data_IF_184158956032
#
_entry.id   IF_184158956032
#
_cell.length_a   1.000
_cell.length_b   1.000
_cell.length_c   1.000
_cell.angle_alpha   90.00
_cell.angle_beta   90.00
_cell.angle_gamma   90.00
#
_symmetry.space_group_name_H-M   'P 1'
#
loop_
_entity.id
_entity.type
_entity.pdbx_description
1 polymer ?
#
# COMPACT_ATOMS: atom_id res chain seq x y z
N UNK A 1 3.72 -19.86 -9.54
CA UNK A 1 3.74 -20.45 -8.47
C UNK A 1 3.70 -18.87 -7.34
N UNK A 2 2.70 -19.27 -6.26
CA UNK A 2 2.22 -18.04 -5.27
C UNK A 2 3.96 -17.52 -4.77
N UNK A 3 4.09 -16.40 -4.68
CA UNK A 3 5.46 -16.37 -4.31
C UNK A 3 5.26 -16.52 -2.27
N UNK A 4 6.36 -16.84 -1.55
CA UNK A 4 6.18 -16.76 -0.31
C UNK A 4 6.06 -15.19 0.20
N UNK A 5 5.68 -14.54 1.12
CA UNK A 5 5.36 -13.53 2.01
C UNK A 5 6.71 -12.49 2.27
N UNK A 6 7.81 -13.69 2.53
CA UNK A 6 9.03 -13.19 2.61
C UNK A 6 9.90 -13.17 1.35
N UNK A 7 9.14 -13.21 0.16
CA UNK A 7 9.93 -12.97 -1.17
C UNK A 7 9.13 -11.24 -1.72
N UNK A 8 7.94 -10.92 -0.75
CA UNK A 8 7.38 -9.48 -1.36
C UNK A 8 7.55 -8.42 -0.36
N UNK A 9 7.87 -8.66 1.04
CA UNK A 9 7.72 -7.94 1.86
C UNK A 9 9.35 -7.70 3.03
N UNK A 10 9.38 -7.29 3.73
CA UNK A 10 11.05 -7.31 4.72
C UNK A 10 10.71 -8.54 5.36
N UNK A 11 11.66 -9.34 5.78
CA UNK A 11 11.94 -10.48 6.85
C UNK A 11 11.24 -10.27 8.02
N UNK A 12 11.67 -9.22 8.57
CA UNK A 12 10.66 -8.76 9.93
C UNK A 12 9.22 -8.46 10.04
N UNK A 13 8.69 -7.74 8.90
CA UNK A 13 7.12 -7.66 8.31
C UNK A 13 6.65 -9.27 7.99
N UNK A 14 7.39 -10.19 7.20
CA UNK A 14 7.16 -11.56 7.10
C UNK A 14 6.75 -12.28 8.29
N UNK A 15 7.60 -11.81 9.37
CA UNK A 15 7.58 -12.58 10.92
C UNK A 15 6.51 -12.19 11.51
N UNK A 16 6.13 -10.73 11.39
CA UNK A 16 4.98 -9.97 11.77
C UNK A 16 3.66 -10.48 10.91
N UNK A 17 3.49 -10.75 10.21
CA UNK A 17 2.70 -10.91 9.69
C UNK A 17 1.81 -12.65 9.56
N UNK A 18 3.15 -13.12 10.38
CA UNK A 18 2.64 -14.61 9.68
C UNK A 18 1.30 -15.41 10.31
N UNK A 19 1.17 -14.72 11.17
CA UNK A 19 -0.50 -15.21 11.93
C UNK A 19 -1.49 -15.38 10.60
N UNK A 20 -1.24 -14.42 9.79
CA UNK A 20 -2.46 -13.86 9.02
C UNK A 20 -2.29 -14.04 7.71
N UNK A 21 -0.78 -14.83 7.43
CA UNK A 21 -0.44 -15.18 6.05
C UNK A 21 -1.96 -16.05 5.10
N UNK A 22 -2.44 -16.89 5.85
CA UNK A 22 -3.41 -17.73 5.31
C UNK A 22 -4.53 -16.47 5.23
N UNK A 23 -5.09 -15.47 5.46
CA UNK A 23 -5.69 -14.49 4.96
C UNK A 23 -5.23 -13.66 3.80
N UNK A 24 -3.88 -13.30 4.10
CA UNK A 24 -3.35 -12.49 3.01
C UNK A 24 -3.60 -13.63 1.58
N UNK A 25 -2.88 -14.85 1.60
CA UNK A 25 -3.27 -15.41 0.60
C UNK A 25 -4.72 -15.73 -0.05
N UNK A 26 -6.28 -16.16 0.77
CA UNK A 26 -7.17 -16.12 0.44
C UNK A 26 -7.30 -14.63 0.06
N UNK A 27 -7.16 -13.54 -0.13
CA UNK A 27 -7.39 -11.79 -0.43
C UNK A 27 -6.72 -11.94 -1.73
N UNK A 28 -5.30 -12.38 -1.72
CA UNK A 28 -5.06 -12.47 -3.73
C UNK A 28 -5.67 -13.61 -4.57
N UNK A 29 -6.11 -14.92 -3.83
CA UNK A 29 -6.89 -15.46 -4.55
C UNK A 29 -8.05 -15.37 -4.92
N UNK A 30 -9.10 -14.47 -4.43
CA UNK A 30 -10.35 -13.76 -4.18
C UNK A 30 -9.96 -12.13 -5.40
N UNK A 31 -8.88 -12.11 -5.47
CA UNK A 31 -8.83 -10.75 -6.30
C UNK A 31 -8.38 -11.28 -7.82
N UNK A 32 -7.61 -12.37 -7.78
CA UNK A 32 -7.21 -13.28 -8.96
C UNK A 32 -8.77 -13.73 -9.52
N UNK A 33 -9.50 -14.28 -8.98
CA UNK A 33 -10.93 -14.95 -9.36
C UNK A 33 -11.79 -14.04 -9.27
N UNK A 34 -12.13 -12.64 -9.35
CA UNK A 34 -12.75 -11.98 -9.45
C UNK A 34 -13.04 -11.32 -10.51
N UNK A 35 -12.20 -11.42 -11.59
CA UNK A 35 -11.76 -11.18 -12.78
C UNK A 35 -11.69 -9.62 -13.19
N UNK A 36 -12.40 -8.81 -11.92
CA UNK A 36 -12.74 -7.20 -11.85
C UNK A 36 -11.37 -6.33 -11.52
N UNK A 37 -10.90 -5.23 -12.56
CA UNK A 37 -9.96 -4.39 -12.29
C UNK A 37 -9.76 -4.02 -10.65
N UNK A 38 -8.52 -4.05 -9.73
CA UNK A 38 -8.14 -3.41 -8.80
C UNK A 38 -7.44 -2.88 -8.65
N UNK A 39 -6.95 -1.63 -7.81
CA UNK A 39 -5.80 -0.68 -7.46
C UNK A 39 -5.62 -1.56 -6.56
N UNK A 40 -4.05 -0.95 -5.65
CA UNK A 40 -3.44 -0.33 -6.92
C UNK A 40 -2.66 -1.88 -7.76
N UNK A 41 -2.06 -1.55 -9.02
CA UNK A 41 -1.18 -2.70 -9.25
C UNK A 41 -0.67 -3.98 -8.59
N UNK A 42 -0.54 -5.02 -8.73
CA UNK A 42 -0.25 -6.02 -7.92
C UNK A 42 0.64 -6.17 -7.11
N UNK A 43 2.02 -5.64 -7.81
CA UNK A 43 3.13 -5.88 -7.00
C UNK A 43 3.48 -4.58 -6.00
N UNK A 44 2.14 -4.05 -6.09
CA UNK A 44 1.99 -2.43 -4.66
C UNK A 44 1.54 -3.14 -4.05
N UNK A 45 0.61 -3.85 -4.27
CA UNK A 45 -0.52 -4.30 -2.87
C UNK A 45 0.04 -4.01 -1.91
N UNK A 46 1.13 -4.83 -1.14
CA UNK A 46 2.35 -4.93 -0.34
C UNK A 46 2.89 -4.23 -0.04
N UNK A 47 3.53 -3.25 -0.39
CA UNK A 47 4.68 -2.51 -1.03
C UNK A 47 4.70 -1.19 0.29
N UNK A 48 3.68 -1.29 1.62
CA UNK A 48 3.82 -0.38 2.60
C UNK A 48 4.81 -1.29 3.22
N UNK A 49 5.04 -2.44 2.90
CA UNK A 49 5.82 -3.62 3.85
C UNK A 49 7.13 -3.85 3.18
N UNK A 50 7.45 -3.31 2.42
CA UNK A 50 8.65 -3.05 1.82
C UNK A 50 9.86 -2.59 2.75
N UNK A 51 9.82 -1.80 3.18
CA UNK A 51 10.20 -1.27 4.39
C UNK A 51 10.41 -2.02 5.84
N UNK A 52 11.56 -1.97 6.47
CA UNK A 52 12.00 -2.59 7.34
C UNK A 52 11.13 -2.38 8.42
N UNK A 53 10.51 -3.28 9.48
CA UNK A 53 9.20 -3.17 10.38
C UNK A 53 10.13 -2.30 11.67
N UNK A 54 11.39 -2.34 11.68
CA UNK A 54 12.02 -2.16 12.69
C UNK A 54 12.80 -0.65 12.93
N UNK A 55 12.42 -0.05 11.37
CA UNK A 55 12.27 1.19 10.73
C UNK A 55 11.65 2.45 11.13
N UNK A 56 10.22 1.55 11.43
CA UNK A 56 9.02 2.16 11.25
C UNK A 56 8.93 2.97 12.48
N UNK A 57 8.96 4.32 12.91
CA UNK A 57 8.86 4.89 14.42
C UNK A 57 7.35 6.06 13.86
N UNK A 58 6.74 6.14 12.96
CA UNK A 58 5.32 6.49 12.58
C UNK A 58 3.89 5.98 11.16
N UNK A 59 3.29 5.75 12.11
CA UNK A 59 2.05 4.68 11.29
C UNK A 59 1.36 6.01 10.83
N UNK A 60 1.44 6.10 9.54
CA UNK A 60 0.20 6.99 8.76
C UNK A 60 -0.94 6.18 7.94
N UNK A 61 -1.87 5.92 8.52
CA UNK A 61 -3.14 4.92 7.90
C UNK A 61 -4.71 5.73 7.37
N UNK A 62 -4.33 5.24 6.23
CA UNK A 62 -5.11 5.94 4.70
C UNK A 62 -6.84 5.22 5.06
N UNK A 63 -7.69 5.09 4.75
CA UNK A 63 -9.04 4.26 4.55
C UNK A 63 -8.51 3.03 3.27
N UNK A 64 -8.40 3.77 2.31
CA UNK A 64 -8.65 2.50 0.49
C UNK A 64 -7.32 3.77 -0.21
N UNK A 65 -7.13 2.50 -1.00
CA UNK A 65 -6.44 2.64 -2.30
C UNK A 65 -6.90 4.38 -2.88
N UNK A 66 -6.32 4.94 -3.63
CA UNK A 66 -6.97 6.10 -4.41
C UNK A 66 -8.06 5.23 -5.50
N UNK A 67 -9.61 6.10 -5.57
CA UNK A 67 -10.11 5.25 -7.09
C UNK A 67 -9.43 5.43 -8.18
N UNK A 68 -9.08 6.23 -8.76
CA UNK A 68 -8.42 6.88 -9.87
C UNK A 68 -6.92 6.05 -10.48
N UNK A 69 -7.27 5.45 -11.82
CA UNK A 69 -6.17 4.77 -12.16
C UNK A 69 -4.76 5.31 -11.96
N UNK A 70 -3.86 5.06 -12.09
CA UNK A 70 -2.31 5.64 -12.11
C UNK A 70 -2.29 6.07 -11.14
N UNK A 71 -3.20 6.66 -10.05
CA UNK A 71 -2.70 7.03 -8.65
C UNK A 71 -2.19 6.51 -7.69
N UNK A 72 -2.98 5.58 -7.31
CA UNK A 72 -2.46 4.51 -5.84
C UNK A 72 -1.32 3.91 -6.39
N UNK A 73 -0.45 3.72 -5.32
CA UNK A 73 1.45 3.08 -5.93
C UNK A 73 1.76 2.42 -4.55
N UNK A 74 0.78 2.09 -3.93
CA UNK A 74 0.87 1.19 -2.86
C UNK A 74 1.50 1.73 -1.50
N UNK A 75 1.19 3.04 -1.34
CA UNK A 75 2.16 3.73 -0.29
C UNK A 75 0.54 4.50 0.12
N UNK A 76 -0.22 4.85 1.60
CA UNK A 76 -0.91 5.56 1.54
C UNK A 76 -1.00 7.03 1.61
N UNK A 77 -2.06 7.88 0.02
CA UNK A 77 -1.85 9.28 0.07
C UNK A 77 -0.99 9.88 -0.83
N UNK A 78 -0.22 8.56 -1.11
CA UNK A 78 0.94 8.92 -2.07
C UNK A 78 0.33 8.81 -3.46
N UNK A 79 1.59 9.32 -4.18
CA UNK A 79 1.17 8.72 -5.68
C UNK A 79 2.63 8.99 -6.51
N UNK A 80 2.60 8.54 -7.62
CA UNK A 80 3.89 8.80 -8.37
C UNK A 80 4.15 10.33 -9.07
N UNK A 81 5.68 10.89 -9.13
CA UNK A 81 5.72 12.20 -9.12
C UNK A 81 5.61 12.88 -9.83
N UNK A 82 5.13 11.95 -10.91
CA UNK A 82 4.39 12.80 -12.24
C UNK A 82 3.40 13.16 -12.29
N UNK A 83 2.11 12.65 -11.20
CA UNK A 83 1.02 12.37 -11.23
C UNK A 83 0.62 14.04 -11.05
N UNK A 84 -0.17 14.76 -11.62
CA UNK A 84 -0.90 15.46 -11.66
C UNK A 84 -2.07 15.67 -12.45
N UNK A 85 -3.45 16.64 -11.86
CA UNK A 85 -2.97 17.46 -10.73
C UNK A 85 -3.05 16.17 -9.41
N UNK A 86 -2.56 17.19 -8.22
CA UNK A 86 -2.47 15.74 -6.78
C UNK A 86 -4.09 15.60 -6.73
N UNK A 87 -4.16 14.37 -5.76
CA UNK A 87 -5.74 14.10 -5.25
C UNK A 87 -6.17 14.92 -4.00
N UNK A 88 -6.78 15.32 -4.42
CA UNK A 88 -7.46 16.40 -2.83
C UNK A 88 -7.26 15.87 -1.64
N UNK A 89 -7.15 15.17 -1.07
CA UNK A 89 -6.52 14.80 0.21
C UNK A 89 -4.76 14.87 0.20
N UNK A 90 -4.31 14.39 -0.62
CA UNK A 90 -2.94 15.03 -0.30
C UNK A 90 -2.40 16.33 -0.55
N UNK A 91 -3.74 17.14 -1.55
CA UNK A 91 -3.38 18.95 -1.12
C UNK A 91 -3.69 19.29 0.17
N UNK A 92 -4.73 18.54 0.51
CA UNK A 92 -5.06 18.79 2.30
C UNK A 92 -4.25 18.87 3.12
N UNK A 93 -3.48 17.40 3.09
CA UNK A 93 -2.44 17.31 3.92
C UNK A 93 -0.97 17.89 3.62
N UNK A 94 -0.87 18.73 2.36
CA UNK A 94 0.39 19.29 2.05
C UNK A 94 -0.20 21.07 3.19
N UNK A 95 -1.70 21.44 2.94
CA UNK A 95 -1.81 22.48 3.60
C UNK A 95 -1.41 22.34 4.59
N UNK A 96 -2.10 21.52 5.22
CA UNK A 96 -1.95 21.72 6.50
C UNK A 96 -0.30 21.12 7.38
N UNK A 97 0.49 20.76 6.62
CA UNK A 97 1.96 20.65 6.78
C UNK A 97 2.90 21.72 7.07
N UNK A 98 1.92 22.43 5.79
CA UNK A 98 2.45 24.25 5.89
C UNK A 98 2.23 25.01 6.98
N UNK A 99 0.96 24.39 7.45
CA UNK A 99 0.14 25.34 8.72
C UNK A 99 1.30 25.12 10.00
N UNK A 100 1.56 23.62 9.95
CA UNK A 100 1.64 23.03 11.19
C UNK A 100 3.69 23.25 11.47
N UNK A 101 3.99 23.43 10.21
CA UNK A 101 6.25 22.94 9.83
C UNK A 101 6.22 24.66 9.70
#
# INVERSE_FOLDING_TARGET
>A
MVKPLAELIAPDWAEALRPVEPTIRSIGERLRSEGRPYLPAGEHVLRAFTQPLADVRVLIVGQDPYPTPGHAIGLSFAVERHVRPLPRSLQNIYRELGDDL
#
